data_IF_315173712063
#
_entry.id   IF_315173712063
#
_cell.length_a   1.000
_cell.length_b   1.000
_cell.length_c   1.000
_cell.angle_alpha   90.00
_cell.angle_beta   90.00
_cell.angle_gamma   90.00
#
_symmetry.space_group_name_H-M   'P 1'
#
loop_
_entity.id
_entity.type
_entity.pdbx_description
1 polymer ?
#
# COMPACT_ATOMS: atom_id res chain seq x y z
N UNK A 1 7.71 25.93 -53.83
CA UNK A 1 7.93 25.32 -52.69
C UNK A 1 8.37 26.54 -51.68
N UNK A 2 7.17 27.50 -51.23
CA UNK A 2 7.90 28.16 -50.42
C UNK A 2 8.16 27.47 -48.88
N UNK A 3 9.98 27.68 -48.39
CA UNK A 3 10.46 27.43 -47.37
C UNK A 3 9.48 28.39 -46.54
N UNK A 4 8.46 27.71 -45.76
CA UNK A 4 8.28 28.09 -44.17
C UNK A 4 9.63 28.93 -43.59
N UNK A 5 10.15 30.00 -43.29
CA UNK A 5 10.84 30.65 -42.70
C UNK A 5 10.53 30.32 -41.18
N UNK A 6 11.41 30.02 -40.61
CA UNK A 6 11.11 29.86 -38.87
C UNK A 6 11.00 31.31 -38.53
N UNK A 7 10.00 31.52 -37.59
CA UNK A 7 10.21 32.95 -37.14
C UNK A 7 11.52 32.72 -36.28
N UNK A 8 12.19 34.50 -36.03
CA UNK A 8 13.23 34.80 -35.43
C UNK A 8 12.80 34.18 -33.93
N UNK A 9 13.73 33.57 -33.04
CA UNK A 9 13.51 33.19 -31.46
C UNK A 9 13.64 34.21 -30.57
N UNK A 10 12.10 34.21 -30.03
CA UNK A 10 12.20 35.39 -29.04
C UNK A 10 12.98 35.46 -28.12
N UNK A 11 14.34 35.93 -28.40
CA UNK A 11 15.46 36.49 -27.03
C UNK A 11 15.34 36.71 -25.92
N UNK A 12 15.99 36.39 -25.06
CA UNK A 12 16.23 36.62 -23.42
C UNK A 12 16.52 38.15 -23.35
N UNK A 13 16.73 38.71 -22.43
CA UNK A 13 16.99 40.12 -22.29
C UNK A 13 18.57 40.60 -22.44
N UNK A 14 19.09 39.22 -22.30
CA UNK A 14 20.47 39.01 -22.57
C UNK A 14 20.81 38.47 -24.04
N UNK A 15 20.13 38.72 -25.25
CA UNK A 15 20.43 38.08 -26.46
C UNK A 15 20.63 36.57 -26.25
N UNK A 16 20.19 35.76 -25.66
CA UNK A 16 20.07 34.67 -25.70
C UNK A 16 19.14 33.71 -25.89
N UNK A 17 18.88 32.33 -26.81
CA UNK A 17 17.43 32.00 -27.10
C UNK A 17 16.93 31.45 -25.66
N UNK A 18 15.64 31.52 -25.37
CA UNK A 18 14.13 30.87 -24.05
C UNK A 18 14.92 29.72 -23.73
N UNK A 19 15.14 29.45 -22.62
CA UNK A 19 15.68 28.68 -21.81
C UNK A 19 14.46 27.29 -22.13
N UNK A 20 15.20 26.17 -22.80
CA UNK A 20 14.19 25.00 -22.37
C UNK A 20 14.44 24.19 -21.94
N UNK A 21 13.08 23.32 -21.30
CA UNK A 21 13.53 21.89 -20.38
C UNK A 21 14.19 21.22 -21.23
N UNK A 22 15.13 20.17 -20.73
CA UNK A 22 15.72 19.27 -21.68
C UNK A 22 14.68 17.75 -20.99
N UNK A 23 13.45 17.25 -21.36
CA UNK A 23 12.09 16.85 -21.05
C UNK A 23 12.91 15.36 -21.22
N UNK A 24 13.76 14.94 -22.29
CA UNK A 24 14.62 13.59 -21.62
C UNK A 24 15.28 13.18 -20.56
N UNK A 25 16.13 14.33 -20.80
CA UNK A 25 17.26 13.77 -19.32
C UNK A 25 16.40 14.14 -18.12
N UNK A 26 14.83 15.11 -17.67
CA UNK A 26 14.25 15.37 -16.66
C UNK A 26 13.92 13.97 -16.59
N UNK A 27 13.06 13.26 -17.45
CA UNK A 27 12.26 11.95 -17.41
C UNK A 27 13.20 11.04 -16.94
N UNK A 28 14.59 10.57 -17.69
CA UNK A 28 15.83 9.86 -16.87
C UNK A 28 16.40 9.86 -15.36
N UNK A 29 16.13 11.14 -14.66
CA UNK A 29 16.25 11.74 -13.42
C UNK A 29 15.19 11.02 -12.66
N UNK A 30 13.69 11.15 -13.39
CA UNK A 30 12.27 10.60 -12.92
C UNK A 30 12.41 9.43 -12.26
N UNK A 31 13.10 8.50 -13.20
CA UNK A 31 13.16 7.14 -12.76
C UNK A 31 13.76 7.22 -10.94
N UNK A 32 14.74 7.68 -10.41
CA UNK A 32 15.07 7.95 -9.30
C UNK A 32 13.49 8.16 -8.16
N UNK A 33 12.30 9.01 -8.54
CA UNK A 33 11.14 9.18 -8.18
C UNK A 33 10.09 7.89 -8.50
N UNK A 34 10.39 7.63 -9.99
CA UNK A 34 9.47 6.20 -9.77
C UNK A 34 9.77 5.22 -8.85
N UNK A 35 11.21 5.05 -8.28
CA UNK A 35 11.56 3.79 -7.13
C UNK A 35 10.93 4.19 -6.15
N UNK A 36 10.93 5.96 -5.51
CA UNK A 36 10.48 5.95 -4.10
C UNK A 36 9.03 5.58 -4.30
N UNK A 37 8.10 6.56 -5.25
CA UNK A 37 7.02 5.89 -5.11
C UNK A 37 6.68 4.57 -5.31
N UNK A 38 7.17 3.60 -6.32
CA UNK A 38 7.06 2.40 -5.75
C UNK A 38 6.96 1.39 -4.68
N UNK A 39 8.20 1.93 -4.03
CA UNK A 39 8.11 1.52 -3.12
C UNK A 39 7.30 2.07 -1.60
N UNK A 40 6.45 3.49 -1.89
CA UNK A 40 6.24 3.88 -0.59
C UNK A 40 4.47 3.56 -1.12
N UNK A 41 3.78 3.59 -2.16
CA UNK A 41 2.66 2.88 -2.25
C UNK A 41 2.62 1.50 -2.28
N UNK A 42 3.60 0.81 -2.30
CA UNK A 42 3.58 -0.64 -1.57
C UNK A 42 3.55 -0.17 -0.04
N UNK A 43 4.34 0.10 0.40
CA UNK A 43 4.10 0.41 2.15
C UNK A 43 3.43 0.55 2.75
N UNK A 44 2.85 2.00 1.99
CA UNK A 44 1.25 2.61 2.66
C UNK A 44 -0.20 1.52 2.72
N UNK A 45 0.06 0.84 1.80
CA UNK A 45 -0.94 -0.07 1.77
C UNK A 45 -0.82 -1.39 2.41
N UNK A 46 0.48 -2.23 2.18
CA UNK A 46 0.78 -3.27 3.20
C UNK A 46 0.76 -3.52 4.51
N UNK A 47 1.95 -2.47 4.69
CA UNK A 47 1.95 -2.26 6.14
C UNK A 47 0.99 -2.33 6.89
N UNK A 48 0.26 -1.35 6.63
CA UNK A 48 -1.23 -1.29 7.80
C UNK A 48 -2.08 -2.50 8.31
N UNK A 49 -2.05 -3.47 6.56
CA UNK A 49 -2.56 -4.42 6.30
C UNK A 49 -2.20 -5.89 7.22
N UNK A 50 -0.26 -5.45 7.49
CA UNK A 50 0.32 -6.57 7.89
C UNK A 50 0.32 -6.53 9.54
N UNK A 51 -0.35 -5.54 9.68
CA UNK A 51 -0.24 -4.71 11.41
C UNK A 51 -1.79 -5.32 12.01
N UNK A 52 -2.47 -5.17 11.28
CA UNK A 52 -4.04 -5.68 11.50
C UNK A 52 -4.12 -6.72 10.84
N UNK A 53 -4.13 -7.16 10.09
CA UNK A 53 -3.78 -9.02 9.95
C UNK A 53 -3.29 -10.09 10.69
N UNK A 54 -1.64 -9.40 10.68
CA UNK A 54 -1.03 -10.52 11.83
C UNK A 54 -1.32 -10.10 12.94
N UNK A 55 -1.41 -8.93 13.50
CA UNK A 55 -1.19 -8.36 14.69
C UNK A 55 -2.30 -8.41 16.14
N UNK A 56 -3.36 -7.55 14.96
CA UNK A 56 -4.76 -7.18 15.21
C UNK A 56 -4.31 -5.57 15.73
N UNK A 57 -3.68 -4.89 15.40
CA UNK A 57 -3.60 -3.37 16.19
C UNK A 57 -4.74 -2.45 15.66
N UNK A 58 -5.18 -1.90 16.80
CA UNK A 58 -6.02 -0.81 16.24
C UNK A 58 -5.73 0.41 15.25
N UNK A 59 -6.89 0.92 14.51
CA UNK A 59 -6.25 1.76 13.41
C UNK A 59 -5.56 2.90 14.07
N UNK A 60 -5.53 3.32 15.19
CA UNK A 60 -5.12 4.24 16.35
C UNK A 60 -3.42 3.88 15.70
N UNK A 61 -3.10 3.10 16.38
CA UNK A 61 -1.50 2.35 16.78
C UNK A 61 -1.00 2.12 15.49
N UNK A 62 -1.97 1.88 14.43
CA UNK A 62 -1.45 1.68 13.17
C UNK A 62 -1.30 3.03 12.29
N UNK A 63 -1.69 3.64 12.50
CA UNK A 63 -1.84 5.32 12.37
C UNK A 63 0.02 5.84 12.97
N UNK A 64 -0.11 5.56 14.50
CA UNK A 64 1.25 5.63 14.96
C UNK A 64 2.72 5.45 14.41
N UNK A 65 2.41 3.73 14.05
CA UNK A 65 3.40 3.33 13.42
C UNK A 65 4.04 3.71 11.91
N UNK A 66 2.58 4.08 10.87
CA UNK A 66 2.82 5.12 10.06
C UNK A 66 3.47 6.56 10.00
N UNK A 67 3.18 7.52 11.41
CA UNK A 67 3.23 8.71 11.22
C UNK A 67 4.86 8.40 11.68
N UNK A 68 5.29 7.57 12.61
CA UNK A 68 7.09 7.26 12.66
C UNK A 68 8.04 7.43 11.46
N UNK A 69 7.15 6.99 10.26
CA UNK A 69 7.93 7.77 8.66
C UNK A 69 8.15 8.65 8.60
N UNK A 70 7.21 9.66 8.61
CA UNK A 70 6.86 11.19 8.57
C UNK A 70 7.85 11.66 10.19
N UNK A 71 8.02 11.55 11.04
CA UNK A 71 8.46 11.94 11.92
C UNK A 71 10.39 11.42 11.77
N UNK A 72 10.50 10.54 10.80
CA UNK A 72 11.79 9.96 11.16
C UNK A 72 12.47 10.86 9.76
N UNK A 73 11.64 11.40 8.87
CA UNK A 73 11.51 12.34 7.70
C UNK A 73 12.24 13.45 8.43
N UNK A 74 11.66 14.25 9.20
CA UNK A 74 12.30 15.40 9.72
C UNK A 74 13.80 15.91 9.90
N UNK A 75 14.25 14.36 10.61
CA UNK A 75 15.57 14.06 11.18
C UNK A 75 16.31 13.78 9.60
N UNK A 76 16.15 12.67 9.05
CA UNK A 76 17.06 11.97 8.36
C UNK A 76 16.96 12.80 6.92
N UNK A 77 16.23 13.33 6.60
CA UNK A 77 16.10 14.32 4.94
C UNK A 77 17.14 14.84 4.92
N UNK A 78 17.07 16.00 6.67
CA UNK A 78 18.39 16.94 6.26
C UNK A 78 19.80 16.10 6.36
N UNK A 79 19.80 15.06 7.52
CA UNK A 79 21.02 14.09 7.84
C UNK A 79 21.48 13.92 6.29
N UNK A 80 20.70 12.92 5.74
CA UNK A 80 21.08 12.83 4.18
C UNK A 80 21.71 13.53 3.57
N UNK A 81 20.11 14.56 2.97
CA UNK A 81 20.95 15.39 2.32
C UNK A 81 22.63 16.26 2.38
N UNK A 82 22.67 16.23 3.68
CA UNK A 82 24.32 17.03 4.67
C UNK A 82 24.82 16.01 3.74
N UNK A 83 24.55 14.34 4.04
CA UNK A 83 26.02 13.70 4.17
C UNK A 83 26.53 13.54 2.95
N UNK A 84 25.17 13.45 1.69
CA UNK A 84 25.32 12.94 0.20
C UNK A 84 25.77 14.46 -0.60
N UNK A 85 25.80 15.98 -0.01
CA UNK A 85 26.35 16.78 -0.23
C UNK A 85 27.91 17.17 0.11
N UNK A 86 28.53 16.25 1.27
CA UNK A 86 29.75 16.54 1.67
C UNK A 86 30.51 15.20 1.30
N UNK A 87 30.05 14.46 0.28
CA UNK A 87 30.54 13.15 0.20
C UNK A 87 31.97 13.19 -0.75
N UNK A 88 32.71 12.57 -0.28
CA UNK A 88 34.43 12.30 -1.01
C UNK A 88 34.40 11.30 -1.51
N UNK A 89 35.42 10.72 -2.05
CA UNK A 89 35.65 9.21 -2.25
C UNK A 89 35.71 8.64 -3.68
N UNK A 90 35.84 7.65 -4.12
CA UNK A 90 36.25 6.69 -5.26
C UNK A 90 34.69 6.93 -6.16
N UNK A 91 33.93 6.40 -5.66
CA UNK A 91 32.55 6.31 -5.90
C UNK A 91 32.19 7.35 -5.95
N UNK A 92 31.96 8.74 -5.60
CA UNK A 92 31.66 10.49 -6.11
C UNK A 92 32.58 10.83 -7.08
N UNK A 93 33.89 10.26 -7.24
CA UNK A 93 34.60 10.85 -8.40
C UNK A 93 33.81 9.80 -9.27
N UNK A 94 33.50 8.56 -9.38
CA UNK A 94 33.26 7.75 -10.84
C UNK A 94 31.50 8.39 -10.91
N UNK A 95 30.60 8.44 -9.97
CA UNK A 95 29.12 8.04 -10.26
C UNK A 95 28.39 9.59 -9.54
N UNK A 96 28.63 10.54 -9.11
CA UNK A 96 28.73 11.97 -8.96
C UNK A 96 28.21 11.52 -7.07
N UNK A 97 27.75 12.89 -6.73
CA UNK A 97 27.67 12.95 -5.22
C UNK A 97 26.51 12.23 -4.28
N UNK A 98 25.12 12.33 -5.64
CA UNK A 98 23.69 12.25 -5.34
C UNK A 98 23.92 10.21 -5.74
N UNK A 99 23.98 9.95 -6.72
CA UNK A 99 24.30 8.54 -7.26
C UNK A 99 24.40 7.41 -6.50
N UNK A 100 25.54 7.51 -5.48
CA UNK A 100 26.04 6.35 -5.10
C UNK A 100 25.06 6.25 -3.37
N UNK A 101 24.61 7.27 -3.21
CA UNK A 101 23.43 7.08 -1.66
C UNK A 101 22.65 6.29 -2.86
N UNK A 102 21.98 7.14 -3.61
CA UNK A 102 20.63 6.44 -4.58
C UNK A 102 20.45 4.72 -4.42
N UNK A 103 22.09 4.71 -5.13
CA UNK A 103 22.38 3.17 -5.39
C UNK A 103 21.97 2.10 -4.27
N UNK A 104 23.14 2.95 -3.21
CA UNK A 104 23.25 1.87 -1.53
C UNK A 104 21.70 2.12 -0.88
N UNK A 105 21.43 3.57 -0.96
CA UNK A 105 20.55 3.48 -0.32
C UNK A 105 18.85 2.48 -0.59
N UNK A 106 18.93 2.49 -2.16
CA UNK A 106 17.64 1.53 -2.78
C UNK A 106 17.85 -0.20 -2.53
N UNK A 107 19.47 -0.84 -2.74
CA UNK A 107 19.82 -1.86 -2.53
C UNK A 107 19.62 -2.47 -1.11
N UNK A 108 19.96 -1.49 -0.13
CA UNK A 108 19.89 -1.88 1.29
C UNK A 108 18.29 -2.17 1.70
N UNK A 109 17.16 -0.95 1.03
CA UNK A 109 15.90 -0.73 1.20
C UNK A 109 15.02 -2.29 0.64
N UNK A 110 15.73 -2.86 -0.68
CA UNK A 110 14.87 -3.80 -1.31
C UNK A 110 15.39 -5.15 -0.21
N UNK A 111 16.78 -5.26 -0.11
CA UNK A 111 17.24 -6.42 0.95
C UNK A 111 16.16 -6.21 2.31
N UNK A 112 16.23 -5.28 2.42
CA UNK A 112 15.82 -4.92 4.27
C UNK A 112 13.84 -5.33 3.96
N UNK A 113 13.68 -5.31 3.01
CA UNK A 113 11.90 -5.08 2.46
C UNK A 113 11.50 -6.12 2.29
N UNK A 114 12.31 -7.34 1.84
CA UNK A 114 12.06 -8.48 1.91
C UNK A 114 11.62 -9.33 2.76
N UNK A 115 12.47 -8.78 4.31
CA UNK A 115 12.31 -9.16 5.93
C UNK A 115 10.64 -8.57 6.22
N UNK A 116 10.51 -7.73 5.67
CA UNK A 116 9.27 -7.12 6.42
C UNK A 116 7.58 -8.58 6.62
N UNK A 117 7.57 -8.68 5.67
CA UNK A 117 6.50 -9.78 5.56
C UNK A 117 6.98 -10.88 5.63
N UNK A 118 8.44 -11.75 5.77
CA UNK A 118 8.83 -12.60 6.39
C UNK A 118 8.73 -12.79 7.77
N UNK A 119 9.46 -11.40 8.63
CA UNK A 119 9.14 -11.76 9.85
C UNK A 119 7.63 -11.54 10.51
N UNK A 120 6.66 -11.15 9.91
CA UNK A 120 5.51 -11.89 10.40
C UNK A 120 4.72 -13.20 9.65
N UNK A 121 4.81 -13.83 8.97
CA UNK A 121 4.53 -15.27 8.79
C UNK A 121 4.27 -15.98 9.22
N UNK A 122 5.19 -16.42 10.62
CA UNK A 122 4.23 -17.44 11.55
C UNK A 122 3.12 -16.90 12.80
N UNK A 123 3.21 -15.49 12.77
CA UNK A 123 2.27 -14.95 13.54
C UNK A 123 1.08 -15.01 12.55
N UNK A 124 1.01 -14.17 11.18
CA UNK A 124 0.26 -14.27 10.30
C UNK A 124 -0.60 -15.69 10.70
N UNK A 125 0.34 -16.81 9.64
CA UNK A 125 -0.32 -18.42 10.57
C UNK A 125 -1.51 -18.46 11.36
N UNK A 126 -0.50 -17.87 12.46
CA UNK A 126 -1.56 -18.14 13.50
C UNK A 126 -3.01 -17.21 13.77
N UNK A 127 -2.75 -15.76 13.34
CA UNK A 127 -3.87 -14.89 13.02
C UNK A 127 -4.82 -15.64 12.42
N UNK A 128 -4.28 -16.15 10.73
CA UNK A 128 -5.16 -16.86 9.92
C UNK A 128 -6.14 -18.10 10.05
N UNK A 129 -5.15 -18.64 11.19
CA UNK A 129 -6.04 -19.74 11.56
C UNK A 129 -7.01 -19.24 12.36
N UNK A 130 -7.01 -18.52 13.67
CA UNK A 130 -8.14 -17.98 14.08
C UNK A 130 -9.70 -17.34 13.69
N UNK A 131 -8.87 -16.05 12.59
CA UNK A 131 -9.62 -15.83 11.39
C UNK A 131 -10.51 -17.23 10.86
N UNK A 132 -9.76 -18.19 10.05
CA UNK A 132 -10.41 -19.29 9.50
C UNK A 132 -11.97 -19.90 10.69
N UNK A 133 -11.43 -19.93 11.72
CA UNK A 133 -12.00 -20.68 12.63
C UNK A 133 -13.22 -19.36 13.23
N UNK A 134 -13.15 -18.47 12.90
CA UNK A 134 -14.37 -17.28 13.13
C UNK A 134 -15.10 -17.54 11.98
N UNK A 135 -14.68 -17.52 10.86
CA UNK A 135 -15.56 -16.93 9.66
C UNK A 135 -16.25 -18.50 9.25
N UNK A 136 -15.76 -19.62 10.04
CA UNK A 136 -16.51 -20.08 9.43
C UNK A 136 -17.43 -20.91 10.44
N UNK A 137 -18.00 -19.82 11.30
CA UNK A 137 -18.87 -19.50 11.92
C UNK A 137 -20.18 -18.81 12.03
N UNK A 138 -19.75 -17.62 10.59
CA UNK A 138 -20.62 -16.86 10.30
C UNK A 138 -21.93 -16.93 10.20
N UNK A 139 -22.24 -18.14 9.47
CA UNK A 139 -23.13 -18.83 8.97
C UNK A 139 -24.17 -19.52 10.27
N UNK A 140 -23.82 -19.78 11.55
CA UNK A 140 -23.80 -19.76 12.73
C UNK A 140 -25.09 -19.25 13.55
N UNK A 141 -26.53 -19.71 14.23
CA UNK A 141 -27.05 -18.48 14.98
C UNK A 141 -26.36 -19.01 16.24
N UNK A 142 -26.17 -19.78 16.90
CA UNK A 142 -25.26 -19.97 18.43
C UNK A 142 -24.22 -19.03 18.08
N UNK A 143 -23.66 -18.58 17.56
CA UNK A 143 -22.21 -17.87 17.50
C UNK A 143 -22.95 -16.36 16.94
N UNK A 144 -23.64 -16.38 15.78
CA UNK A 144 -23.92 -14.63 15.17
C UNK A 144 -24.75 -13.85 16.46
N UNK A 145 -26.34 -14.70 16.64
CA UNK A 145 -27.55 -14.16 17.18
C UNK A 145 -26.72 -13.51 18.38
N UNK A 146 -26.28 -14.07 19.67
CA UNK A 146 -25.87 -13.13 20.48
C UNK A 146 -24.50 -12.22 20.59
N UNK A 147 -24.06 -12.47 19.95
CA UNK A 147 -22.67 -11.53 19.07
C UNK A 147 -23.25 -10.24 18.65
N UNK A 148 -24.13 -10.61 17.63
CA UNK A 148 -25.02 -8.92 17.17
C UNK A 148 -25.94 -8.59 18.18
N UNK A 149 -26.35 -9.40 18.74
CA UNK A 149 -27.72 -8.60 19.72
C UNK A 149 -26.81 -7.79 21.25
N UNK A 150 -25.25 -8.33 21.12
CA UNK A 150 -24.59 -7.65 22.09
C UNK A 150 -24.07 -6.36 21.33
N UNK A 151 -24.08 -6.71 20.27
CA UNK A 151 -23.21 -4.89 19.78
C UNK A 151 -24.37 -3.98 19.49
N UNK A 152 -25.50 -4.49 19.26
CA UNK A 152 -26.57 -3.58 18.93
C UNK A 152 -27.04 -2.79 20.06
N UNK A 153 -27.22 -3.69 21.28
CA UNK A 153 -27.23 -3.55 22.32
C UNK A 153 -26.57 -2.23 23.09
N UNK A 154 -25.45 -2.47 23.11
CA UNK A 154 -23.86 -1.98 23.62
C UNK A 154 -24.39 -0.50 23.09
N UNK A 155 -24.61 -0.41 21.40
CA UNK A 155 -24.80 1.10 20.63
C UNK A 155 -25.86 1.61 21.25
N UNK A 156 -26.97 0.85 21.47
CA UNK A 156 -28.04 1.53 22.20
C UNK A 156 -27.74 1.94 23.34
N UNK A 157 -27.29 1.82 23.73
CA UNK A 157 -26.58 2.06 25.66
C UNK A 157 -25.27 2.92 25.66
N UNK A 158 -24.90 3.57 24.40
CA UNK A 158 -23.49 4.38 24.10
C UNK A 158 -22.38 3.99 25.23
N UNK A 159 -22.21 2.83 24.81
CA UNK A 159 -21.06 2.38 25.44
C UNK A 159 -19.94 2.96 24.33
N UNK A 160 -18.83 3.00 25.36
CA UNK A 160 -17.57 3.46 24.87
C UNK A 160 -16.91 2.42 23.38
N UNK A 161 -16.73 2.58 22.37
CA UNK A 161 -16.10 2.01 21.25
C UNK A 161 -17.12 0.95 20.48
N UNK A 162 -18.66 0.79 21.18
CA UNK A 162 -19.85 0.48 20.58
C UNK A 162 -19.75 0.63 18.98
N UNK A 163 -19.44 1.67 18.52
CA UNK A 163 -19.70 2.64 16.89
C UNK A 163 -18.80 1.92 16.21
N UNK A 164 -17.61 0.85 16.67
CA UNK A 164 -16.75 -0.10 16.04
C UNK A 164 -17.35 -1.32 15.54
N UNK A 165 -18.41 -1.48 16.12
CA UNK A 165 -18.86 -2.88 15.53
C UNK A 165 -20.52 -2.51 15.26
N UNK A 166 -21.43 -1.97 15.55
CA UNK A 166 -22.53 -1.55 15.08
C UNK A 166 -22.68 0.03 14.95
N UNK A 167 -23.13 0.53 13.33
CA UNK A 167 -23.50 1.96 13.68
C UNK A 167 -24.62 2.12 13.28
N UNK A 168 -25.22 2.04 14.40
CA UNK A 168 -26.65 2.83 14.65
C UNK A 168 -27.43 4.19 13.62
N UNK A 169 -26.36 4.82 13.19
CA UNK A 169 -26.94 6.25 12.36
C UNK A 169 -26.69 5.71 10.68
N UNK A 170 -26.05 4.96 10.39
CA UNK A 170 -25.85 4.08 9.51
C UNK A 170 -27.69 3.32 9.17
N UNK A 171 -27.33 1.95 10.20
CA UNK A 171 -28.41 1.29 10.10
C UNK A 171 -29.68 2.33 10.38
N UNK A 172 -30.16 3.19 10.80
CA UNK A 172 -31.19 3.88 10.76
C UNK A 172 -30.97 4.82 9.57
N UNK A 173 -30.39 5.29 8.79
CA UNK A 173 -30.84 5.75 7.53
C UNK A 173 -31.05 5.22 6.50
N UNK A 174 -31.00 3.27 6.99
CA UNK A 174 -31.25 2.44 5.39
C UNK A 174 -32.23 1.59 6.09
N UNK A 175 -33.51 2.06 7.16
CA UNK A 175 -34.80 1.69 7.79
C UNK A 175 -34.31 -0.27 7.91
N UNK A 176 -33.02 0.13 8.69
CA UNK A 176 -32.29 -1.47 9.15
C UNK A 176 -33.13 -1.54 10.68
N UNK A 177 -33.72 -2.64 11.10
CA UNK A 177 -34.35 -2.65 12.54
C UNK A 177 -33.41 -3.37 13.18
N UNK A 178 -33.37 -3.73 14.53
CA UNK A 178 -33.05 -4.72 15.49
C UNK A 178 -32.56 -6.26 14.61
N UNK A 179 -34.26 -6.23 14.60
CA UNK A 179 -34.26 -7.54 13.89
C UNK A 179 -33.86 -8.12 12.76
N UNK A 180 -33.69 -7.19 11.99
CA UNK A 180 -33.30 -7.54 10.80
C UNK A 180 -31.86 -7.77 10.75
N UNK A 181 -30.94 -6.59 11.86
CA UNK A 181 -29.08 -6.69 12.28
C UNK A 181 -28.88 -7.99 12.75
N UNK A 182 -29.60 -8.67 13.58
CA UNK A 182 -29.17 -9.57 14.25
C UNK A 182 -29.70 -11.13 13.85
N UNK A 183 -30.60 -11.16 12.34
CA UNK A 183 -30.60 -12.21 11.85
C UNK A 183 -29.35 -12.38 10.65
N UNK A 184 -29.09 -11.47 10.48
CA UNK A 184 -27.71 -11.29 9.21
C UNK A 184 -26.46 -11.72 9.44
N UNK A 185 -26.64 -13.35 8.70
CA UNK A 185 -25.40 -14.36 8.60
C UNK A 185 -24.67 -14.40 7.36
N UNK A 186 -23.30 -14.72 7.26
CA UNK A 186 -22.47 -15.18 6.15
C UNK A 186 -22.36 -16.25 5.60
N UNK A 187 -22.60 -16.51 4.91
CA UNK A 187 -22.73 -17.76 3.68
C UNK A 187 -21.31 -17.81 3.23
N UNK A 188 -20.33 -18.22 3.46
CA UNK A 188 -19.11 -18.47 3.24
C UNK A 188 -18.82 -19.15 1.89
N UNK A 189 -19.46 -20.44 1.94
CA UNK A 189 -19.43 -21.65 0.21
C UNK A 189 -20.30 -20.00 -0.81
N UNK A 190 -20.87 -19.65 -0.51
CA UNK A 190 -21.40 -18.67 -1.37
C UNK A 190 -21.08 -17.81 -2.17
N UNK A 191 -19.94 -18.04 -3.39
CA UNK A 191 -19.31 -17.38 -3.34
C UNK A 191 -19.60 -16.55 -5.21
N UNK A 192 -19.02 -15.62 -5.71
CA UNK A 192 -19.13 -14.90 -6.85
C UNK A 192 -18.21 -14.66 -7.73
N UNK A 193 -17.92 -14.62 -9.28
CA UNK A 193 -16.89 -14.20 -9.64
C UNK A 193 -17.18 -13.59 -11.10
N UNK A 194 -16.50 -12.41 -11.39
CA UNK A 194 -16.80 -11.71 -12.82
C UNK A 194 -15.81 -11.85 -13.76
N UNK A 195 -16.71 -11.96 -14.80
CA UNK A 195 -15.73 -12.90 -16.08
C UNK A 195 -14.52 -11.97 -16.67
N UNK A 196 -13.90 -10.56 -16.08
CA UNK A 196 -12.40 -10.29 -16.54
C UNK A 196 -12.52 -9.91 -15.17
N UNK A 197 -11.07 -10.35 -14.39
CA UNK A 197 -10.47 -9.96 -13.03
C UNK A 197 -11.65 -9.97 -12.14
N UNK A 198 -12.68 -10.90 -11.73
CA UNK A 198 -13.77 -10.62 -11.12
C UNK A 198 -14.13 -8.75 -11.28
N UNK A 199 -13.60 -7.92 -12.18
CA UNK A 199 -13.99 -6.55 -11.71
C UNK A 199 -14.91 -6.17 -12.85
N UNK A 200 -14.85 -6.71 -14.34
CA UNK A 200 -15.85 -6.24 -15.39
C UNK A 200 -16.56 -8.02 -15.98
N UNK A 201 -17.76 -8.08 -16.75
CA UNK A 201 -18.50 -8.65 -16.79
C UNK A 201 -19.45 -9.31 -16.57
N UNK A 202 -20.33 -10.49 -16.79
CA UNK A 202 -21.13 -11.19 -16.10
C UNK A 202 -20.60 -11.57 -14.99
N UNK A 203 -21.89 -11.81 -13.88
CA UNK A 203 -21.33 -12.29 -12.06
C UNK A 203 -22.36 -13.91 -12.34
N UNK A 204 -21.05 -14.80 -12.23
CA UNK A 204 -21.37 -15.96 -12.37
C UNK A 204 -21.11 -16.43 -11.06
N UNK A 205 -22.10 -17.59 -10.45
CA UNK A 205 -22.39 -17.57 -8.92
C UNK A 205 -21.81 -19.21 -8.62
N UNK A 206 -21.06 -18.91 -7.64
CA UNK A 206 -21.04 -20.50 -6.80
C UNK A 206 -21.37 -21.03 -5.80
N UNK A 207 -22.11 -22.32 -5.14
CA UNK A 207 -22.11 -22.89 -3.89
C UNK A 207 -20.96 -23.99 -3.99
N UNK A 208 -20.15 -23.83 -2.67
CA UNK A 208 -19.05 -24.72 -2.34
C UNK A 208 -18.29 -25.36 -3.77
N UNK A 209 -17.67 -24.47 -4.87
CA UNK A 209 -16.65 -24.45 -5.81
C UNK A 209 -18.11 -24.61 -6.84
N UNK A 210 -18.87 -25.12 -6.90
CA UNK A 210 -19.93 -25.73 -7.61
C UNK A 210 -20.82 -24.30 -8.64
N UNK A 211 -21.10 -24.11 -10.03
CA UNK A 211 -21.53 -22.96 -10.62
C UNK A 211 -23.09 -23.33 -10.41
N UNK A 212 -23.72 -21.91 -10.10
CA UNK A 212 -25.36 -22.03 -9.68
C UNK A 212 -26.01 -21.42 -10.85
N UNK A 213 -26.56 -22.47 -11.37
CA UNK A 213 -27.07 -21.85 -12.94
C UNK A 213 -28.43 -20.92 -12.66
N UNK A 214 -29.32 -21.18 -11.07
CA UNK A 214 -30.28 -20.80 -11.01
C UNK A 214 -30.62 -20.02 -9.76
N UNK A 215 -30.46 -18.89 -9.33
CA UNK A 215 -30.18 -18.39 -7.89
C UNK A 215 -31.61 -18.65 -7.74
N UNK A 216 -32.29 -19.23 -8.21
CA UNK A 216 -34.29 -19.16 -7.59
C UNK A 216 -34.34 -20.42 -6.95
N UNK A 217 -33.55 -21.42 -7.00
CA UNK A 217 -33.44 -22.73 -6.30
C UNK A 217 -32.88 -22.90 -5.30
N UNK A 218 -33.82 -24.11 -4.64
CA UNK A 218 -33.28 -24.07 -2.93
C UNK A 218 -31.86 -24.47 -2.98
N UNK A 219 -31.53 -24.40 -1.87
CA UNK A 219 -29.29 -24.08 -1.15
C UNK A 219 -30.29 -25.02 -0.41
N UNK A 220 -28.49 -25.62 -0.31
CA UNK A 220 -28.67 -26.67 0.46
C UNK A 220 -28.67 -26.20 2.11
N UNK A 221 -28.74 -24.79 2.76
CA UNK A 221 -29.23 -23.91 3.87
C UNK A 221 -30.74 -24.42 3.93
N UNK A 222 -31.37 -24.90 5.23
CA UNK A 222 -32.40 -24.85 4.88
C UNK A 222 -33.44 -24.02 4.80
N UNK A 223 -34.74 -24.29 4.10
CA UNK A 223 -35.39 -23.05 4.09
C UNK A 223 -35.08 -22.11 3.56
N UNK A 224 -33.61 -21.75 2.75
CA UNK A 224 -33.02 -20.64 1.60
C UNK A 224 -33.00 -20.82 0.18
N UNK A 225 -33.47 -20.54 -0.60
CA UNK A 225 -32.86 -20.50 -2.13
C UNK A 225 -31.33 -19.29 -2.10
N UNK A 226 -30.57 -19.95 -3.11
CA UNK A 226 -29.54 -19.54 -3.41
C UNK A 226 -28.95 -17.82 -3.50
N UNK A 227 -30.55 -17.21 -4.08
CA UNK A 227 -30.66 -15.61 -3.71
C UNK A 227 -30.54 -15.10 -2.14
N UNK A 228 -31.15 -15.84 -1.55
CA UNK A 228 -31.55 -15.45 -0.17
C UNK A 228 -29.93 -15.25 0.05
N UNK A 229 -29.13 -16.60 0.46
CA UNK A 229 -27.79 -16.47 0.93
C UNK A 229 -27.10 -15.31 -0.31
N UNK A 230 -27.06 -14.75 -1.43
CA UNK A 230 -27.03 -13.76 -2.17
C UNK A 230 -26.63 -12.50 -1.03
N UNK A 231 -28.11 -12.10 -0.81
CA UNK A 231 -29.17 -10.98 -0.28
C UNK A 231 -28.45 -11.05 0.56
N UNK A 232 -28.75 -11.87 1.98
CA UNK A 232 -28.00 -12.00 3.00
C UNK A 232 -26.39 -11.62 3.10
N UNK A 233 -25.86 -12.30 2.43
CA UNK A 233 -23.98 -11.77 2.39
C UNK A 233 -23.81 -10.54 1.58
N UNK A 234 -24.70 -9.84 1.15
CA UNK A 234 -24.60 -8.55 0.49
C UNK A 234 -24.84 -7.71 1.69
N UNK A 235 -26.17 -7.87 2.57
CA UNK A 235 -26.77 -7.41 3.60
C UNK A 235 -25.50 -7.40 4.60
N UNK A 236 -24.97 -8.39 5.12
CA UNK A 236 -23.70 -8.18 5.84
C UNK A 236 -22.61 -8.03 5.43
N UNK A 237 -22.27 -7.96 4.46
CA UNK A 237 -21.37 -7.22 4.29
C UNK A 237 -21.37 -5.01 3.81
N UNK A 238 -22.50 -4.64 3.76
CA UNK A 238 -23.00 -3.61 4.31
C UNK A 238 -23.26 -2.85 5.83
N UNK A 239 -23.29 -4.17 6.55
CA UNK A 239 -23.92 -3.22 8.28
C UNK A 239 -23.11 -4.39 9.03
N UNK A 240 -22.24 -5.82 9.02
CA UNK A 240 -21.77 -6.61 9.66
C UNK A 240 -20.43 -6.70 9.67
N UNK A 241 -19.95 -6.53 8.22
CA UNK A 241 -18.70 -6.77 8.45
C UNK A 241 -17.47 -6.21 8.75
N UNK A 242 -17.65 -4.93 8.68
CA UNK A 242 -16.43 -3.99 9.42
C UNK A 242 -16.15 -4.09 11.03
N UNK A 243 -17.97 -4.11 11.39
CA UNK A 243 -17.65 -4.88 12.71
C UNK A 243 -16.99 -6.23 13.10
N UNK A 244 -17.06 -7.09 11.90
CA UNK A 244 -16.72 -8.47 12.40
C UNK A 244 -15.25 -8.32 12.05
N UNK A 245 -14.58 -7.72 11.20
CA UNK A 245 -13.44 -7.34 10.98
C UNK A 245 -12.84 -6.52 12.48
N UNK A 246 -13.65 -5.96 13.09
CA UNK A 246 -12.34 -4.82 14.01
C UNK A 246 -13.06 -6.10 14.96
N UNK A 247 -13.77 -7.22 15.38
CA UNK A 247 -13.75 -8.10 16.24
C UNK A 247 -12.85 -9.33 16.03
N UNK A 248 -12.38 -9.33 14.54
CA UNK A 248 -11.32 -10.54 14.33
C UNK A 248 -10.50 -10.16 15.01
N UNK A 249 -9.85 -8.65 14.07
CA UNK A 249 -8.83 -8.01 15.05
C UNK A 249 -8.61 -7.83 16.25
N UNK A 250 -9.39 -7.92 16.94
CA UNK A 250 -9.36 -7.62 18.43
C UNK A 250 -8.98 -9.11 18.96
N UNK A 251 -9.73 -10.15 18.38
CA UNK A 251 -9.56 -11.45 18.84
C UNK A 251 -8.03 -12.30 18.42
N UNK A 252 -7.37 -11.64 17.34
CA UNK A 252 -5.86 -12.10 17.04
C UNK A 252 -5.38 -11.43 18.01
N UNK A 253 -5.31 -9.75 18.40
CA UNK A 253 -4.95 -9.13 19.07
C UNK A 253 -4.79 -9.99 20.56
N UNK A 254 -5.79 -10.06 21.18
CA UNK A 254 -5.83 -11.00 22.56
C UNK A 254 -5.24 -12.18 22.47
N UNK A 255 -5.46 -13.12 21.42
CA UNK A 255 -5.04 -14.40 21.60
C UNK A 255 -3.78 -14.54 20.90
N UNK A 256 -3.54 -13.76 19.63
CA UNK A 256 -2.28 -14.34 18.85
C UNK A 256 -1.32 -12.95 19.24
N UNK A 257 -1.57 -12.49 19.45
CA UNK A 257 -0.25 -10.63 19.48
C UNK A 257 -0.09 -10.85 21.16
N UNK A 258 -0.65 -11.07 21.93
CA UNK A 258 -0.73 -11.25 23.94
C UNK A 258 -0.74 -12.43 24.28
N UNK A 259 -0.19 -13.52 23.64
CA UNK A 259 -0.05 -15.33 23.78
C UNK A 259 0.79 -15.08 25.19
N UNK A 260 0.21 -15.42 25.98
CA UNK A 260 0.75 -15.97 27.25
C UNK A 260 2.26 -16.47 26.60
N UNK A 261 3.05 -17.32 26.26
CA UNK A 261 4.09 -17.05 25.66
C UNK A 261 4.64 -16.48 24.93
N UNK A 262 4.21 -14.79 24.78
CA UNK A 262 5.43 -13.99 24.51
C UNK A 262 5.54 -13.82 22.89
N UNK A 263 5.36 -14.85 22.57
CA UNK A 263 5.81 -14.85 21.06
C UNK A 263 5.63 -13.78 19.96
N UNK A 264 3.89 -13.71 20.04
CA UNK A 264 3.46 -12.85 19.53
C UNK A 264 4.23 -11.36 20.04
N UNK A 265 4.18 -10.54 20.83
CA UNK A 265 4.96 -9.52 21.18
C UNK A 265 6.43 -9.57 20.55
N UNK A 266 7.12 -10.36 20.83
CA UNK A 266 8.53 -10.65 20.25
C UNK A 266 8.27 -10.47 18.81
N UNK A 267 7.57 -11.25 18.34
CA UNK A 267 7.09 -11.21 16.89
C UNK A 267 7.36 -9.65 16.40
N UNK A 268 6.38 -8.71 17.23
CA UNK A 268 5.88 -7.89 16.72
C UNK A 268 7.26 -6.53 17.02
N UNK A 269 8.31 -7.09 17.87
CA UNK A 269 9.00 -5.77 18.35
C UNK A 269 10.35 -6.21 17.14
N UNK A 270 10.70 -7.28 16.39
CA UNK A 270 11.28 -8.13 15.69
C UNK A 270 10.55 -7.31 14.25
N UNK A 271 9.22 -7.21 13.90
CA UNK A 271 8.95 -6.36 12.83
C UNK A 271 9.14 -4.78 13.03
N UNK A 272 8.47 -4.24 14.29
CA UNK A 272 9.03 -3.05 14.00
C UNK A 272 10.74 -2.47 14.43
N UNK A 273 11.53 -3.20 14.60
CA UNK A 273 13.04 -3.09 14.09
C UNK A 273 13.04 -2.98 12.97
N UNK A 274 12.48 -4.34 12.13
CA UNK A 274 12.71 -4.32 10.52
C UNK A 274 12.18 -3.15 9.74
N UNK A 275 10.88 -2.56 9.91
CA UNK A 275 10.68 -1.36 9.38
C UNK A 275 11.24 -0.20 9.79
N UNK A 276 11.79 0.04 10.70
CA UNK A 276 12.49 0.85 11.23
C UNK A 276 14.13 1.06 10.39
N UNK A 277 14.64 0.03 10.66
CA UNK A 277 15.45 -0.48 9.44
C UNK A 277 15.40 0.35 7.64
N UNK A 278 13.83 -0.09 7.55
CA UNK A 278 14.10 0.11 5.88
C UNK A 278 13.55 1.22 5.84
N UNK A 279 13.14 2.30 6.85
CA UNK A 279 12.49 3.41 6.61
C UNK A 279 13.66 4.50 6.04
N UNK A 280 14.89 3.70 7.74
CA UNK A 280 16.81 4.65 7.39
C UNK A 280 16.99 4.50 6.04
N UNK A 281 17.08 2.47 5.42
CA UNK A 281 17.32 2.80 3.90
C UNK A 281 16.55 3.85 3.08
N UNK A 282 15.62 4.00 3.08
CA UNK A 282 14.65 4.59 2.96
C UNK A 282 14.94 6.10 2.54
N UNK A 283 15.04 6.47 3.88
CA UNK A 283 15.89 8.15 3.96
C UNK A 283 16.89 8.34 3.73
N UNK A 284 18.11 6.96 3.18
CA UNK A 284 19.10 7.39 2.44
C UNK A 284 19.25 8.09 0.99
N UNK A 285 18.31 7.20 0.53
CA UNK A 285 18.35 7.25 -1.05
C UNK A 285 17.39 8.44 -1.33
N UNK A 286 16.33 8.62 -0.47
CA UNK A 286 15.00 9.62 -1.01
C UNK A 286 15.44 11.19 -0.92
N UNK A 287 16.29 11.03 0.01
CA UNK A 287 16.84 12.89 0.31
C UNK A 287 17.81 13.10 -1.22
N UNK A 288 18.62 12.06 -1.24
CA UNK A 288 19.41 12.42 -2.12
C UNK A 288 19.00 12.58 -4.01
N UNK A 289 18.17 11.81 -3.92
CA UNK A 289 17.15 11.75 -5.37
C UNK A 289 16.52 13.01 -5.41
N UNK A 290 15.86 13.89 -4.36
CA UNK A 290 14.85 14.58 -4.73
C UNK A 290 15.47 16.19 -4.78
N UNK A 291 17.03 15.91 -4.19
CA UNK A 291 18.32 16.30 -4.01
C UNK A 291 18.71 16.92 -5.92
N UNK A 292 19.00 15.66 -6.12
CA UNK A 292 19.34 15.32 -7.52
C UNK A 292 18.75 16.34 -8.84
N UNK A 293 17.28 16.94 -8.89
CA UNK A 293 16.69 17.43 -9.41
C UNK A 293 17.24 19.02 -9.36
N UNK A 294 17.25 19.43 -8.36
CA UNK A 294 17.66 21.03 -8.79
C UNK A 294 19.38 21.26 -8.80
N UNK A 295 20.24 20.05 -8.83
CA UNK A 295 21.68 20.14 -9.41
C UNK A 295 21.56 19.90 -10.92
N UNK A 296 20.49 19.18 -11.82
CA UNK A 296 20.69 19.07 -12.97
C UNK A 296 19.72 19.96 -13.86
N UNK A 297 18.59 20.44 -12.81
CA UNK A 297 18.24 21.54 -13.43
C UNK A 297 18.24 23.28 -13.32
N UNK A 298 18.20 23.89 -14.21
CA UNK A 298 18.10 25.44 -14.40
C UNK A 298 16.93 26.04 -13.62
N UNK A 299 17.42 26.72 -12.37
CA UNK A 299 16.49 26.87 -11.49
C UNK A 299 14.78 27.76 -12.37
N UNK A 300 15.30 28.60 -13.56
CA UNK A 300 13.48 29.21 -13.85
C UNK A 300 12.87 28.13 -14.66
N UNK A 301 13.10 26.78 -14.75
CA UNK A 301 12.63 25.59 -15.42
C UNK A 301 12.63 24.23 -14.25
N UNK A 302 13.06 24.63 -13.10
CA UNK A 302 12.95 23.76 -11.89
C UNK A 302 11.22 23.37 -11.33
N UNK A 303 9.95 24.32 -11.59
CA UNK A 303 8.51 24.09 -11.32
C UNK A 303 7.96 23.18 -12.85
N UNK A 304 8.52 23.01 -13.99
CA UNK A 304 8.32 22.54 -15.14
C UNK A 304 8.71 21.24 -14.59
N UNK A 305 10.41 21.28 -14.80
CA UNK A 305 11.10 19.58 -13.98
C UNK A 305 10.03 19.00 -13.17
N UNK A 306 9.77 19.67 -12.11
CA UNK A 306 9.45 18.99 -10.80
C UNK A 306 7.50 18.46 -11.39
N UNK A 307 7.33 19.11 -12.33
CA UNK A 307 5.71 18.19 -13.26
C UNK A 307 6.25 16.66 -13.25
N UNK A 308 7.04 16.80 -14.41
CA UNK A 308 7.54 15.21 -15.04
C UNK A 308 8.15 14.32 -14.28
N UNK A 309 8.56 14.78 -13.30
CA UNK A 309 9.08 14.10 -12.13
C UNK A 309 7.84 13.60 -11.25
N UNK A 310 7.41 14.49 -11.17
CA UNK A 310 5.92 13.58 -10.18
C UNK A 310 4.98 12.84 -11.41
N UNK A 311 4.91 13.26 -12.73
CA UNK A 311 4.69 12.04 -13.83
C UNK A 311 4.92 10.91 -13.45
N UNK A 312 6.71 10.49 -13.25
CA UNK A 312 7.89 9.65 -13.18
C UNK A 312 6.83 8.97 -11.82
N UNK A 313 6.94 9.21 -10.96
CA UNK A 313 6.30 8.95 -9.28
C UNK A 313 5.48 8.35 -9.80
N UNK A 314 4.29 8.84 -10.20
CA UNK A 314 2.78 8.27 -11.06
C UNK A 314 3.20 7.11 -11.09
N UNK A 315 3.40 6.71 -12.39
CA UNK A 315 4.04 5.38 -13.20
C UNK A 315 4.31 4.53 -11.94
N UNK A 316 5.43 4.77 -11.24
CA UNK A 316 5.86 4.25 -10.22
C UNK A 316 4.78 3.43 -9.55
N UNK A 317 3.51 4.41 -8.99
CA UNK A 317 2.66 4.29 -7.50
C UNK A 317 1.84 3.36 -8.59
N UNK A 318 1.50 3.32 -9.69
CA UNK A 318 0.36 2.76 -10.94
C UNK A 318 1.26 1.61 -10.54
N UNK A 319 2.38 1.02 -11.15
CA UNK A 319 3.43 -0.26 -11.21
C UNK A 319 2.97 -1.04 -9.26
N UNK A 320 2.96 -0.12 -8.35
CA UNK A 320 2.79 -0.80 -7.26
C UNK A 320 1.40 -1.48 -7.09
N UNK A 321 0.36 -0.39 -7.23
CA UNK A 321 -1.15 -0.01 -7.18
C UNK A 321 -1.10 -2.16 -8.21
N UNK A 322 -1.30 -1.97 -9.38
CA UNK A 322 -0.99 -3.42 -10.33
C UNK A 322 -0.54 -4.89 -9.49
N UNK A 323 0.60 -4.37 -8.90
CA UNK A 323 1.59 -5.39 -8.53
C UNK A 323 -0.13 -5.96 -7.04
N UNK A 324 0.35 -5.22 -6.52
CA UNK A 324 -0.70 -5.73 -4.81
C UNK A 324 -2.13 -6.34 -5.54
N UNK A 325 -2.40 -5.38 -6.40
CA UNK A 325 -3.63 -5.50 -7.12
C UNK A 325 -4.33 -7.10 -7.58
N UNK A 326 -2.89 -7.58 -8.42
CA UNK A 326 -3.17 -8.55 -9.08
C UNK A 326 -2.89 -9.72 -8.19
N UNK A 327 -1.92 -9.63 -7.23
CA UNK A 327 -1.33 -10.72 -5.70
C UNK A 327 -2.17 -10.42 -4.90
N UNK A 328 -2.85 -9.91 -4.68
CA UNK A 328 -3.73 -9.71 -3.08
C UNK A 328 -5.26 -10.96 -3.74
N UNK A 329 -5.45 -10.81 -4.98
CA UNK A 329 -6.60 -11.36 -5.78
C UNK A 329 -6.23 -13.06 -5.14
N UNK A 330 -5.28 -13.71 -4.91
CA UNK A 330 -5.24 -14.87 -4.83
C UNK A 330 -5.50 -15.36 -2.96
N UNK A 331 -5.34 -14.79 -2.25
CA UNK A 331 -6.16 -14.82 -1.06
C UNK A 331 -5.19 -16.13 -0.32
N UNK A 332 -3.73 -15.46 0.12
CA UNK A 332 -2.72 -16.90 0.18
C UNK A 332 -2.02 -15.93 1.50
N UNK A 333 -1.43 -16.33 2.43
CA UNK A 333 -0.57 -16.00 3.66
C UNK A 333 0.75 -15.37 2.35
N UNK A 334 1.44 -15.97 1.47
CA UNK A 334 2.49 -15.79 1.10
C UNK A 334 2.44 -14.29 0.07
N UNK A 335 0.74 -13.97 -0.18
CA UNK A 335 0.50 -12.90 -0.99
C UNK A 335 1.70 -11.37 -0.75
N UNK A 336 2.00 -11.46 0.85
CA UNK A 336 2.66 -10.16 1.07
C UNK A 336 4.20 -10.62 0.34
N UNK A 337 4.89 -11.58 1.13
CA UNK A 337 6.15 -11.75 0.40
C UNK A 337 6.02 -11.90 -1.19
N UNK A 338 5.33 -12.26 -2.08
CA UNK A 338 5.29 -12.20 -3.35
C UNK A 338 5.27 -10.51 -3.76
N UNK A 339 4.49 -9.48 -3.31
CA UNK A 339 4.20 -8.53 -3.18
C UNK A 339 5.51 -7.68 -3.35
N UNK A 340 5.94 -7.81 -2.01
CA UNK A 340 7.38 -7.43 -1.29
C UNK A 340 8.63 -7.84 -2.32
N UNK A 341 8.68 -9.12 -2.52
CA UNK A 341 9.36 -9.31 -3.62
C UNK A 341 9.22 -8.79 -5.16
N UNK A 342 8.43 -9.00 -5.67
CA UNK A 342 7.93 -8.08 -6.82
C UNK A 342 8.07 -6.84 -6.88
N UNK A 343 7.90 -6.19 -6.16
CA UNK A 343 7.95 -4.34 -5.76
C UNK A 343 9.70 -4.49 -5.68
N UNK A 344 10.52 -4.92 -5.11
CA UNK A 344 12.03 -5.37 -4.82
C UNK A 344 12.64 -5.54 -6.18
N UNK A 345 11.62 -6.64 -6.95
CA UNK A 345 12.30 -6.62 -8.70
C UNK A 345 12.19 -5.71 -9.58
N UNK A 346 11.25 -4.97 -9.12
CA UNK A 346 10.82 -3.23 -10.05
C UNK A 346 11.82 -2.45 -9.25
N UNK A 347 12.12 -1.97 -8.24
CA UNK A 347 12.96 -1.18 -7.52
C UNK A 347 14.24 -1.21 -8.48
N UNK A 348 14.90 -2.59 -8.40
CA UNK A 348 16.09 -2.91 -9.29
C UNK A 348 16.08 -2.67 -10.56
N UNK A 349 15.05 -3.05 -11.32
CA UNK A 349 14.96 -3.05 -12.50
C UNK A 349 14.81 -0.99 -13.16
N UNK A 350 14.47 -0.57 -12.08
CA UNK A 350 14.16 0.99 -12.38
C UNK A 350 15.31 1.39 -12.04
N UNK A 351 16.04 1.08 -10.67
CA UNK A 351 17.95 1.34 -10.57
C UNK A 351 18.50 1.00 -11.96
N UNK A 352 18.49 0.24 -12.09
CA UNK A 352 19.13 -0.13 -13.14
C UNK A 352 19.29 0.89 -14.86
N UNK A 353 17.96 0.80 -14.97
CA UNK A 353 17.27 2.22 -15.99
C UNK A 353 18.29 3.25 -15.09
N UNK A 354 18.12 3.99 -14.49
CA UNK A 354 18.78 5.21 -13.64
C UNK A 354 20.04 5.06 -13.99
N UNK A 355 20.73 3.55 -13.48
CA UNK A 355 22.33 3.75 -13.67
C UNK A 355 22.64 3.75 -15.21
N UNK A 356 21.92 2.91 -16.18
CA UNK A 356 21.98 3.29 -17.37
C UNK A 356 21.83 4.47 -17.97
N UNK A 357 21.04 5.05 -17.71
CA UNK A 357 20.44 6.84 -18.47
C UNK A 357 21.23 8.04 -18.01
N UNK A 358 21.18 7.93 -16.32
CA UNK A 358 21.59 9.02 -15.71
C UNK A 358 23.36 9.13 -15.78
N UNK A 359 24.04 10.02 -15.82
CA UNK A 359 24.91 10.52 -16.13
C UNK A 359 25.24 11.90 -15.14
N UNK A 360 25.22 11.81 -13.38
CA UNK A 360 24.93 12.98 -12.91
C UNK A 360 26.14 13.66 -13.27
N UNK A 361 26.99 13.50 -13.67
CA UNK A 361 28.45 14.25 -13.38
C UNK A 361 28.43 15.03 -14.37
N UNK A 362 28.08 14.28 -15.79
CA UNK A 362 27.32 15.14 -16.92
C UNK A 362 26.75 15.76 -17.37
N UNK A 363 25.35 15.69 -16.30
CA UNK A 363 24.40 15.98 -16.68
C UNK A 363 24.69 17.72 -15.61
N UNK A 364 25.40 17.36 -14.07
CA UNK A 364 25.40 18.66 -13.26
C UNK A 364 26.28 19.48 -14.28
N UNK A 365 27.60 19.03 -15.09
CA UNK A 365 27.93 20.17 -15.96
C UNK A 365 27.63 20.85 -16.54
N UNK A 366 27.01 20.40 -17.94
CA UNK A 366 25.76 21.11 -18.38
C UNK A 366 24.86 21.76 -17.74
N UNK A 367 24.27 22.03 -16.90
CA UNK A 367 23.49 22.71 -16.13
C UNK A 367 24.09 23.81 -15.08
N UNK A 368 25.47 23.80 -14.89
CA UNK A 368 26.57 25.00 -14.77
C UNK A 368 26.82 25.84 -15.74
N UNK A 369 27.01 25.18 -16.91
CA UNK A 369 27.43 25.72 -17.89
C UNK A 369 26.37 26.87 -18.81
N UNK A 370 25.01 26.42 -18.41
CA UNK A 370 23.83 27.11 -18.29
C UNK A 370 23.16 28.24 -17.35
N UNK A 371 23.70 28.38 -16.39
CA UNK A 371 23.28 29.15 -15.35
C UNK A 371 24.66 29.83 -15.12
#
# INVERSE_FOLDING_TARGET
MSKKEKPAPVLDEKGRPPLKLDYPQTFKVGFAFAIIMLFWTAYDFVVPLLLEHAYGLPSWARGLVMGLDNLLSLFMLPLFGKLSDNAHGKLVKKWGRRTPFIVIGTVCAVVLMVFVPVATLKQQAKAEELTTQIEAQLDSDTFMQPLLEEWYDNAVAGKEGSTNYCDLTYLNNNDVTRDDFVSLRYYGKMTSKKAVLNMLGSTTYYYDGNVVEDLSAASPVEGKTYQDLVDTNAAYKKYVAAGMNNYISNEVHEKCTKAEDGSGIKSLVVYMVILLLVLIAMATFRSPAVALMPDVTPKPLRSQANAIINLCGGIGGAIAFLIYTVVLFGQRLENYVIIFGSVAAGMLLLLAGFLALVNERKMVAKCQEIC
#
